data_IF_598399111187
#
_entry.id   IF_598399111187
#
_cell.length_a   1.000
_cell.length_b   1.000
_cell.length_c   1.000
_cell.angle_alpha   90.00
_cell.angle_beta   90.00
_cell.angle_gamma   90.00
#
_symmetry.space_group_name_H-M   'P 1'
#
loop_
_entity.id
_entity.type
_entity.pdbx_description
1 polymer ?
#
# COMPACT_ATOMS: atom_id res chain seq x y z
N UNK A 1 -5.39 8.42 19.44
CA UNK A 1 -4.98 9.61 19.51
C UNK A 1 -6.02 10.33 18.36
N UNK A 2 -6.40 11.45 18.91
CA UNK A 2 -7.11 12.27 17.89
C UNK A 2 -6.88 12.56 16.30
N UNK A 3 -7.17 12.37 15.13
CA UNK A 3 -6.41 12.51 14.12
C UNK A 3 -6.84 13.95 13.59
N UNK A 4 -6.38 14.86 12.75
CA UNK A 4 -6.56 15.76 11.93
C UNK A 4 -7.80 14.79 10.98
N UNK A 5 -8.72 15.90 10.48
CA UNK A 5 -10.03 15.15 9.65
C UNK A 5 -9.38 15.01 8.00
N UNK A 6 -9.49 14.61 7.36
CA UNK A 6 -8.51 14.91 5.86
C UNK A 6 -7.57 13.31 5.03
N UNK A 7 -6.99 13.59 4.04
CA UNK A 7 -6.29 12.42 3.57
C UNK A 7 -4.57 12.09 4.52
N UNK A 8 -4.57 11.05 4.56
CA UNK A 8 -3.70 10.47 4.93
C UNK A 8 -2.58 9.31 3.94
N UNK A 9 -1.34 9.73 3.90
CA UNK A 9 -0.64 8.69 2.99
C UNK A 9 0.05 8.26 3.54
N UNK A 10 0.13 6.84 2.95
CA UNK A 10 1.40 5.72 3.67
C UNK A 10 1.84 4.32 2.90
N UNK A 11 2.73 4.00 2.71
CA UNK A 11 3.48 3.36 2.52
C UNK A 11 2.79 2.40 2.20
N UNK A 12 2.39 1.74 0.93
CA UNK A 12 1.67 0.39 0.57
C UNK A 12 2.17 -1.18 1.48
N UNK A 13 1.84 -1.97 1.67
CA UNK A 13 2.37 -2.90 2.76
C UNK A 13 2.68 -3.68 1.80
N UNK A 14 1.64 -4.44 0.76
CA UNK A 14 1.66 -5.48 0.06
C UNK A 14 2.99 -5.05 -0.90
N UNK A 15 3.31 -4.18 -1.33
CA UNK A 15 4.52 -3.59 -2.27
C UNK A 15 5.88 -3.46 -1.40
N UNK A 16 5.58 -2.82 -0.33
CA UNK A 16 6.40 -2.26 0.66
C UNK A 16 7.11 -0.88 -0.11
N UNK A 17 6.15 -0.24 -0.70
CA UNK A 17 6.33 0.92 -1.42
C UNK A 17 7.40 0.62 -2.62
N UNK A 18 7.32 -0.61 -3.37
CA UNK A 18 8.00 -0.84 -4.75
C UNK A 18 7.07 -0.14 -5.63
N UNK A 19 5.78 -0.04 -5.77
CA UNK A 19 4.25 -0.26 -6.56
C UNK A 19 4.52 -1.52 -7.42
N UNK A 20 5.39 -2.50 -7.19
CA UNK A 20 5.02 -3.59 -7.82
C UNK A 20 5.40 -4.71 -6.96
N UNK A 21 4.98 -6.21 -7.15
CA UNK A 21 4.77 -7.43 -6.61
C UNK A 21 5.03 -8.53 -7.14
N UNK A 22 6.16 -9.25 -7.24
CA UNK A 22 6.42 -10.71 -7.78
C UNK A 22 5.64 -11.62 -7.65
N UNK A 23 5.03 -12.37 -8.87
CA UNK A 23 4.22 -12.64 -8.77
C UNK A 23 4.86 -14.17 -9.90
N UNK A 24 4.26 -15.17 -9.93
CA UNK A 24 4.35 -16.50 -10.94
C UNK A 24 3.41 -16.71 -11.67
N UNK A 25 3.51 -16.07 -12.84
CA UNK A 25 2.84 -16.89 -13.77
C UNK A 25 3.30 -18.09 -14.50
N UNK A 26 2.59 -19.02 -14.58
CA UNK A 26 2.51 -19.88 -15.90
C UNK A 26 2.30 -19.91 -17.43
N UNK A 27 3.61 -19.60 -18.29
CA UNK A 27 3.12 -19.66 -19.56
C UNK A 27 2.53 -21.03 -20.06
N UNK A 28 2.17 -20.79 -21.07
CA UNK A 28 1.31 -21.64 -21.65
C UNK A 28 2.64 -23.15 -22.15
N UNK A 29 3.51 -23.05 -22.15
CA UNK A 29 4.40 -23.99 -21.84
C UNK A 29 5.04 -25.10 -20.58
N UNK A 30 3.84 -24.54 -19.78
CA UNK A 30 4.07 -25.04 -18.10
C UNK A 30 5.31 -24.62 -17.43
N UNK A 31 6.15 -23.57 -17.55
CA UNK A 31 7.47 -23.18 -17.00
C UNK A 31 6.60 -21.65 -16.47
N UNK A 32 6.91 -22.00 -15.04
CA UNK A 32 6.34 -20.89 -14.01
C UNK A 32 7.78 -20.37 -13.89
N UNK A 33 7.31 -19.07 -14.04
CA UNK A 33 8.45 -17.61 -14.34
C UNK A 33 7.89 -16.62 -13.41
N UNK A 34 9.04 -15.74 -12.66
CA UNK A 34 8.73 -14.88 -11.45
C UNK A 34 8.82 -13.70 -12.39
N UNK A 35 8.09 -12.99 -12.39
CA UNK A 35 7.52 -12.08 -13.23
C UNK A 35 7.01 -10.39 -12.33
N UNK A 36 7.56 -9.46 -12.37
CA UNK A 36 7.09 -8.25 -11.43
C UNK A 36 5.57 -7.70 -12.05
N UNK A 37 4.84 -8.23 -11.29
CA UNK A 37 3.34 -7.55 -11.70
C UNK A 37 2.78 -5.87 -10.64
N UNK A 38 1.94 -5.40 -11.52
CA UNK A 38 1.71 -4.34 -10.50
C UNK A 38 0.96 -4.51 -9.33
N UNK A 39 1.13 -3.88 -8.25
CA UNK A 39 0.86 -3.91 -7.04
C UNK A 39 -0.57 -3.25 -7.06
N UNK A 40 -1.53 -4.36 -6.90
CA UNK A 40 -3.56 -4.42 -7.40
C UNK A 40 -3.62 -2.91 -6.02
N UNK A 41 -3.02 -3.38 -4.59
CA UNK A 41 -3.87 -2.26 -3.47
C UNK A 41 -3.11 -0.81 -3.96
N UNK A 42 -1.82 -1.30 -4.00
CA UNK A 42 -1.68 0.99 -4.48
C UNK A 42 -1.62 1.16 -5.97
N UNK A 43 -2.42 0.51 -7.23
CA UNK A 43 -2.49 0.16 -8.19
C UNK A 43 -0.78 1.10 -9.23
N UNK A 44 0.32 0.63 -8.17
CA UNK A 44 1.77 0.63 -8.73
C UNK A 44 2.44 1.98 -8.57
N UNK A 45 1.42 2.63 -7.59
CA UNK A 45 1.90 4.09 -6.68
C UNK A 45 2.71 4.02 -5.45
N UNK A 46 2.95 2.74 -5.09
CA UNK A 46 3.58 2.18 -4.05
C UNK A 46 3.38 3.02 -2.58
N UNK A 47 2.26 3.88 -2.48
CA UNK A 47 1.71 4.54 -1.43
C UNK A 47 0.17 4.29 -1.32
N UNK A 48 -0.65 4.59 -0.70
CA UNK A 48 -1.78 4.55 -0.43
C UNK A 48 -2.40 5.80 0.41
N UNK A 49 -3.93 6.72 -0.31
CA UNK A 49 -4.40 7.57 0.28
C UNK A 49 -5.75 7.31 1.05
N UNK A 50 -5.72 7.36 2.47
CA UNK A 50 -7.04 7.58 3.14
C UNK A 50 -7.54 8.23 4.25
N UNK A 51 -8.95 8.10 4.04
CA UNK A 51 -9.24 9.27 5.35
C UNK A 51 -9.12 8.77 6.42
N UNK A 52 -9.50 9.96 7.38
CA UNK A 52 -8.75 9.90 8.91
C UNK A 52 -9.03 8.57 10.15
N UNK A 53 -10.39 8.14 9.35
CA UNK A 53 -10.94 6.92 10.07
C UNK A 53 -10.07 5.96 9.58
N UNK A 54 -9.80 5.48 8.96
CA UNK A 54 -8.56 4.57 7.98
C UNK A 54 -6.96 4.57 8.33
N UNK A 55 -6.83 5.91 9.08
CA UNK A 55 -5.93 6.06 9.17
C UNK A 55 -5.11 5.73 10.56
N UNK A 56 -6.41 5.56 11.08
CA UNK A 56 -6.53 5.43 12.89
C UNK A 56 -6.64 4.28 13.27
N UNK A 57 -7.13 3.30 12.38
CA UNK A 57 -6.63 1.88 12.17
C UNK A 57 -5.58 1.76 11.88
N UNK A 58 -5.36 1.94 11.01
CA UNK A 58 -3.50 1.62 10.32
C UNK A 58 -2.11 1.85 11.32
N UNK A 59 -2.69 3.15 12.12
CA UNK A 59 -1.43 3.80 13.07
C UNK A 59 -1.84 3.04 14.63
N UNK A 60 -3.05 2.60 14.75
CA UNK A 60 -3.46 2.12 16.12
C UNK A 60 -3.07 0.32 16.53
N UNK A 61 -3.72 -0.04 15.60
CA UNK A 61 -3.65 -1.81 14.97
C UNK A 61 -2.79 -2.09 14.53
N UNK A 62 -2.68 -1.77 13.20
CA UNK A 62 -1.48 -1.84 12.53
C UNK A 62 0.11 -1.16 12.72
N UNK A 63 0.56 -0.43 13.95
CA UNK A 63 1.22 0.31 14.28
C UNK A 63 2.30 1.31 13.05
N UNK A 64 1.50 1.59 11.73
CA UNK A 64 2.11 2.05 10.86
C UNK A 64 1.99 3.58 10.94
N UNK A 65 3.25 4.05 10.57
CA UNK A 65 3.71 5.95 10.28
C UNK A 65 2.86 6.19 9.23
N UNK A 66 2.32 7.36 8.92
CA UNK A 66 1.88 8.00 7.99
C UNK A 66 3.25 8.53 7.58
N UNK A 67 3.64 8.98 5.94
CA UNK A 67 4.90 9.49 5.37
C UNK A 67 3.98 10.83 5.23
N UNK A 68 2.77 11.25 4.90
CA UNK A 68 2.02 12.72 4.80
C UNK A 68 0.58 12.39 5.59
N UNK A 69 0.42 13.80 6.21
CA UNK A 69 -0.63 14.20 7.29
C UNK A 69 -1.12 15.28 7.02
N UNK A 70 -2.84 15.04 6.70
CA UNK A 70 -3.46 16.71 6.34
C UNK A 70 -2.93 17.69 7.26
N UNK A 71 -3.05 18.85 6.23
CA UNK A 71 -2.59 20.20 7.01
C UNK A 71 -3.76 20.59 8.05
N UNK A 72 -3.60 21.05 9.34
CA UNK A 72 -4.33 21.39 10.30
C UNK A 72 -5.04 22.91 10.45
#
# INVERSE_FOLDING_TARGET
MELVPGEYEFTCDECNGDGSVQVIRADDNDEAERVWDRCDDCYGEGTVRVDEEEAAEMIEDGGRTPIRTPAS
#
